data_IF_869751308965
#
_entry.id   IF_869751308965
#
_cell.length_a   1.000
_cell.length_b   1.000
_cell.length_c   1.000
_cell.angle_alpha   90.00
_cell.angle_beta   90.00
_cell.angle_gamma   90.00
#
_symmetry.space_group_name_H-M   'P 1'
#
loop_
_entity.id
_entity.type
_entity.pdbx_description
1 polymer ?
#
# COMPACT_ATOMS: atom_id res chain seq x y z
N UNK A 1 4.73 -2.68 -19.08
CA UNK A 1 5.99 -1.79 -19.13
C UNK A 1 6.17 -1.93 -17.66
N UNK A 2 7.30 -2.18 -17.50
CA UNK A 2 7.29 -2.12 -15.65
C UNK A 2 7.67 -0.64 -15.86
N UNK A 3 7.14 0.05 -14.83
CA UNK A 3 7.71 1.54 -14.04
C UNK A 3 8.11 0.94 -12.80
N UNK A 4 9.55 1.00 -12.42
CA UNK A 4 9.81 0.60 -11.47
C UNK A 4 10.26 1.96 -10.69
N UNK A 5 9.57 2.84 -9.82
CA UNK A 5 10.35 4.18 -9.40
C UNK A 5 11.44 4.10 -9.48
N UNK A 6 12.33 5.37 -9.59
CA UNK A 6 13.68 5.32 -9.26
C UNK A 6 13.91 5.89 -7.36
N UNK A 7 15.01 5.55 -7.35
CA UNK A 7 14.79 5.73 -5.63
C UNK A 7 14.72 7.74 -5.26
N UNK A 8 15.47 7.99 -6.23
CA UNK A 8 14.59 9.81 -5.86
C UNK A 8 13.88 10.43 -6.18
N UNK A 9 12.53 9.40 -6.46
CA UNK A 9 11.59 9.67 -6.64
C UNK A 9 10.41 8.73 -5.93
N UNK A 10 10.87 8.33 -4.78
CA UNK A 10 10.09 7.50 -3.65
C UNK A 10 9.06 7.94 -3.57
N UNK A 11 7.79 8.26 -3.50
CA UNK A 11 6.47 8.46 -2.58
C UNK A 11 6.30 7.96 -1.67
N UNK A 12 5.90 8.93 -0.55
CA UNK A 12 5.48 8.33 0.65
C UNK A 12 4.02 7.68 0.11
N UNK A 13 3.15 6.53 0.02
CA UNK A 13 2.05 6.62 0.20
C UNK A 13 1.36 6.07 1.59
N UNK A 14 -0.13 5.98 1.76
CA UNK A 14 -0.77 5.39 2.99
C UNK A 14 -1.76 4.78 2.32
N UNK A 15 -1.71 2.82 2.51
CA UNK A 15 -3.07 2.70 1.90
C UNK A 15 -4.04 2.22 2.94
N UNK A 16 -5.35 1.67 2.79
CA UNK A 16 -6.14 1.36 3.68
C UNK A 16 -6.69 0.00 3.36
N UNK A 17 -6.80 -1.29 3.87
CA UNK A 17 -8.16 -2.32 3.75
C UNK A 17 -9.18 -2.09 5.11
N UNK A 18 -10.34 -1.82 4.09
CA UNK A 18 -11.76 -2.14 4.58
C UNK A 18 -12.11 -3.16 4.87
N UNK A 19 -12.44 -4.30 5.76
CA UNK A 19 -12.84 -5.28 5.91
C UNK A 19 -14.45 -5.12 7.10
N UNK A 20 -15.33 -6.15 6.81
CA UNK A 20 -16.24 -6.54 7.68
C UNK A 20 -15.86 -7.47 8.76
N UNK A 21 -16.17 -7.74 9.90
CA UNK A 21 -16.21 -8.34 11.19
C UNK A 21 -17.95 -8.42 11.88
N UNK A 22 -17.62 -9.37 12.69
CA UNK A 22 -19.10 -9.74 13.18
C UNK A 22 -19.07 -8.12 14.24
N UNK A 23 -18.50 -7.35 14.36
CA UNK A 23 -18.27 -5.80 15.29
C UNK A 23 -18.63 -5.14 14.24
N UNK A 24 -19.24 -5.44 13.11
CA UNK A 24 -19.15 -3.94 11.80
C UNK A 24 -17.99 -3.67 11.33
N UNK A 25 -17.99 -2.89 10.40
CA UNK A 25 -16.52 -2.50 9.52
C UNK A 25 -15.25 -1.94 10.59
N UNK A 26 -14.34 -2.41 9.68
CA UNK A 26 -12.64 -2.36 10.06
C UNK A 26 -12.18 -2.26 9.06
N UNK A 27 -10.74 -1.68 9.70
CA UNK A 27 -9.88 -0.68 8.52
C UNK A 27 -8.33 -0.95 9.26
N UNK A 28 -7.60 -1.38 8.02
CA UNK A 28 -6.44 -1.56 8.38
C UNK A 28 -5.44 -0.66 7.66
N UNK A 29 -4.53 -0.16 8.08
CA UNK A 29 -3.57 0.99 7.25
C UNK A 29 -2.26 0.65 7.59
N UNK A 30 -1.78 0.85 6.44
CA UNK A 30 -0.28 0.74 6.35
C UNK A 30 0.24 1.83 5.45
N UNK A 31 1.42 2.86 6.05
CA UNK A 31 2.63 3.68 5.78
C UNK A 31 3.75 3.25 5.00
N UNK A 32 4.15 3.63 4.43
CA UNK A 32 5.44 3.31 3.26
C UNK A 32 6.48 4.09 2.06
N UNK A 33 7.05 3.27 2.15
CA UNK A 33 7.64 3.92 0.75
C UNK A 33 6.85 3.34 -0.98
N UNK A 34 6.48 4.11 -1.62
CA UNK A 34 5.86 3.16 -2.77
C UNK A 34 7.71 2.92 -3.91
N UNK A 35 7.74 1.84 -4.19
CA UNK A 35 8.45 1.31 -4.74
C UNK A 35 7.75 0.72 -6.11
N UNK A 36 6.50 0.69 -6.30
CA UNK A 36 5.61 0.56 -7.77
C UNK A 36 4.49 0.07 -7.82
N UNK A 37 3.84 0.50 -8.37
CA UNK A 37 2.13 0.01 -8.50
C UNK A 37 2.02 -0.46 -9.95
N UNK A 38 2.48 -2.31 -10.02
CA UNK A 38 2.28 -2.35 -11.83
C UNK A 38 1.12 -3.72 -11.41
N UNK A 39 0.39 -4.05 -12.60
CA UNK A 39 -0.95 -5.04 -12.34
C UNK A 39 -1.79 -5.18 -11.53
N UNK A 40 -1.53 -4.09 -10.58
CA UNK A 40 -2.86 -4.28 -9.62
C UNK A 40 -2.50 -4.37 -8.49
N UNK A 41 -0.99 -4.44 -8.28
CA UNK A 41 -0.59 -4.85 -7.25
C UNK A 41 0.35 -3.37 -6.84
N UNK A 42 0.32 -2.77 -5.02
CA UNK A 42 0.83 -1.72 -4.87
C UNK A 42 2.43 -2.61 -4.22
N UNK A 43 3.40 -2.17 -4.71
CA UNK A 43 4.43 -2.51 -3.69
C UNK A 43 5.45 -1.80 -2.95
N UNK A 44 5.22 -1.61 -1.54
CA UNK A 44 6.15 -1.14 -0.78
C UNK A 44 7.03 -1.47 0.17
N UNK A 45 7.94 -0.56 0.44
CA UNK A 45 8.45 -0.89 1.84
C UNK A 45 8.12 -0.25 2.94
N UNK A 46 7.33 -0.83 4.21
CA UNK A 46 6.85 -0.49 5.21
C UNK A 46 7.45 -0.01 6.14
N UNK A 47 6.64 1.19 6.79
CA UNK A 47 7.74 2.08 7.84
C UNK A 47 7.25 1.56 9.16
N UNK A 48 6.86 0.63 9.27
CA UNK A 48 6.45 -0.23 10.72
C UNK A 48 7.76 -0.93 11.08
N UNK A 49 8.28 -2.30 9.94
CA UNK A 49 9.12 -2.92 10.00
C UNK A 49 9.96 -2.58 9.03
N UNK A 50 10.15 -2.00 8.15
CA UNK A 50 11.30 -1.79 7.25
C UNK A 50 11.04 -3.30 5.66
N UNK A 51 9.81 -3.84 5.55
CA UNK A 51 10.43 -4.39 5.01
C UNK A 51 9.02 -4.59 3.66
N UNK A 52 9.94 -5.27 2.73
CA UNK A 52 9.31 -4.70 1.12
C UNK A 52 8.03 -5.92 1.47
N UNK A 53 6.48 -5.44 0.87
CA UNK A 53 5.08 -6.47 1.19
C UNK A 53 4.66 -6.00 -0.24
N UNK A 54 3.70 -6.26 -0.95
CA UNK A 54 3.08 -6.31 -1.76
C UNK A 54 1.36 -6.21 -1.09
N UNK A 55 0.42 -5.48 -1.96
CA UNK A 55 -0.72 -4.69 -1.33
C UNK A 55 -1.61 -4.81 -2.62
N UNK A 56 -2.77 -5.61 -2.83
CA UNK A 56 -3.29 -5.74 -4.23
C UNK A 56 -4.67 -4.89 -4.35
N UNK A 57 -4.82 -3.96 -5.42
CA UNK A 57 -5.62 -2.87 -5.89
C UNK A 57 -7.43 -3.52 -4.72
N UNK A 58 -7.25 -5.00 -5.05
CA UNK A 58 -8.60 -5.85 -5.03
C UNK A 58 -9.09 -5.40 -3.52
N UNK A 59 -7.95 -5.65 -2.11
CA UNK A 59 -8.04 -5.42 -1.30
C UNK A 59 -7.54 -3.79 -0.62
N UNK A 60 -6.88 -3.51 -1.14
CA UNK A 60 -5.92 -1.67 -0.48
C UNK A 60 -6.07 -1.08 -1.71
N UNK A 61 -6.29 0.65 -1.18
CA UNK A 61 -6.84 1.71 -1.72
C UNK A 61 -6.38 2.83 -0.93
N UNK A 62 -5.31 3.57 -1.63
CA UNK A 62 -4.79 4.45 -1.36
C UNK A 62 -5.43 5.37 -0.84
N UNK A 63 -5.30 6.07 0.65
CA UNK A 63 -6.16 7.06 1.33
C UNK A 63 -5.34 8.15 1.54
N UNK A 64 -6.18 9.20 1.24
CA UNK A 64 -5.38 10.14 1.14
C UNK A 64 -6.54 11.48 2.38
N UNK A 65 -5.65 11.84 2.64
CA UNK A 65 -6.46 13.31 4.35
C UNK A 65 -7.14 14.02 3.38
#
# INVERSE_FOLDING_TARGET
>A
MTHRLQPHQSTTVRLVHWFRTVDGWQSEIVRGRLLEHHDGVWRLVSFEDGEEREYPDAAWSLCHE
#
